data_IF_349258308549
#
_entry.id   IF_349258308549
#
_cell.length_a   1.000
_cell.length_b   1.000
_cell.length_c   1.000
_cell.angle_alpha   90.00
_cell.angle_beta   90.00
_cell.angle_gamma   90.00
#
_symmetry.space_group_name_H-M   'P 1'
#
loop_
_entity.id
_entity.type
_entity.pdbx_description
1 polymer ?
#
# COMPACT_ATOMS: atom_id res chain seq x y z
N UNK A 1 7.29 -29.79 16.55
CA UNK A 1 6.61 -30.97 17.95
C UNK A 1 6.79 -30.90 19.29
N UNK A 2 8.26 -30.46 19.95
CA UNK A 2 8.35 -30.60 21.02
C UNK A 2 7.26 -29.66 21.66
N UNK A 3 7.28 -28.46 21.79
CA UNK A 3 6.16 -27.88 22.02
C UNK A 3 4.89 -27.84 22.09
N UNK A 4 4.11 -28.39 20.70
CA UNK A 4 2.94 -28.81 20.75
C UNK A 4 3.15 -29.98 21.68
N UNK A 5 3.50 -30.96 21.90
CA UNK A 5 3.64 -32.06 22.92
C UNK A 5 3.20 -31.65 24.10
N UNK A 6 4.23 -30.88 24.54
CA UNK A 6 4.12 -30.03 26.40
C UNK A 6 3.27 -29.35 26.33
N UNK A 7 2.57 -28.40 25.34
CA UNK A 7 1.11 -27.93 25.42
C UNK A 7 0.01 -29.26 25.59
N UNK A 8 0.06 -30.19 24.85
CA UNK A 8 -0.91 -31.39 24.87
C UNK A 8 -0.41 -31.81 26.68
N UNK A 9 0.55 -31.93 27.19
CA UNK A 9 0.64 -32.61 28.70
C UNK A 9 1.61 -33.96 28.07
N UNK A 10 1.91 -34.41 27.02
CA UNK A 10 2.90 -35.15 27.04
C UNK A 10 4.62 -35.12 26.88
N UNK A 11 4.87 -34.76 28.24
CA UNK A 11 6.21 -34.30 28.51
C UNK A 11 7.26 -35.26 27.95
N UNK A 12 7.26 -36.87 27.77
CA UNK A 12 8.06 -37.52 27.83
C UNK A 12 7.85 -37.84 26.09
N UNK A 13 7.13 -37.65 25.50
CA UNK A 13 7.27 -37.26 23.52
C UNK A 13 7.97 -35.42 23.28
N UNK A 14 7.84 -34.80 24.36
CA UNK A 14 8.17 -33.46 24.25
C UNK A 14 9.84 -33.54 24.43
N UNK A 15 10.07 -34.08 25.57
CA UNK A 15 11.74 -34.27 25.72
C UNK A 15 12.55 -35.53 24.96
N UNK A 16 11.51 -36.06 24.37
CA UNK A 16 12.00 -37.13 23.54
C UNK A 16 12.55 -36.36 22.07
N UNK A 17 11.83 -35.01 21.17
CA UNK A 17 11.99 -34.23 20.82
C UNK A 17 13.19 -33.30 20.69
N UNK A 18 13.16 -33.05 21.88
CA UNK A 18 14.05 -32.15 22.37
C UNK A 18 15.91 -33.14 22.14
N UNK A 19 15.64 -34.14 22.68
CA UNK A 19 16.92 -35.04 22.93
C UNK A 19 17.11 -35.02 21.49
N UNK A 20 16.45 -35.38 20.43
CA UNK A 20 16.54 -35.40 18.81
C UNK A 20 17.21 -34.24 18.28
N UNK A 21 16.77 -32.89 18.66
CA UNK A 21 17.28 -31.71 18.48
C UNK A 21 18.98 -31.74 18.89
N UNK A 22 19.19 -32.38 20.08
CA UNK A 22 20.69 -31.96 20.41
C UNK A 22 21.64 -32.83 19.69
N UNK A 23 20.69 -34.55 19.90
CA UNK A 23 21.66 -34.78 19.15
C UNK A 23 21.91 -34.87 17.31
N UNK A 24 21.36 -33.93 16.51
CA UNK A 24 21.75 -33.64 15.67
C UNK A 24 22.34 -31.85 15.76
N UNK A 25 22.56 -31.34 17.02
CA UNK A 25 23.32 -30.25 17.04
C UNK A 25 24.66 -30.88 17.47
N UNK A 26 24.73 -31.85 18.16
CA UNK A 26 26.19 -32.58 18.35
C UNK A 26 26.74 -33.15 16.64
N UNK A 27 26.21 -33.43 16.08
CA UNK A 27 26.52 -33.77 14.77
C UNK A 27 26.56 -32.93 13.51
N UNK A 28 26.09 -31.78 14.21
CA UNK A 28 26.47 -30.61 13.28
C UNK A 28 26.20 -29.28 13.79
N UNK A 29 28.13 -28.96 14.60
CA UNK A 29 27.97 -28.13 15.54
C UNK A 29 27.97 -26.59 14.93
N UNK A 30 27.45 -25.98 15.52
CA UNK A 30 27.44 -23.86 15.62
C UNK A 30 29.00 -24.11 16.05
N UNK A 31 29.65 -22.72 15.64
CA UNK A 31 30.40 -22.34 16.08
C UNK A 31 30.78 -21.65 17.35
N UNK A 32 29.17 -21.01 17.65
CA UNK A 32 29.56 -20.58 19.27
C UNK A 32 28.06 -21.24 19.78
N UNK A 33 27.83 -21.04 20.96
CA UNK A 33 26.68 -21.74 21.68
C UNK A 33 25.26 -20.81 21.25
N UNK A 34 25.57 -19.46 20.52
CA UNK A 34 24.51 -18.68 20.63
C UNK A 34 24.26 -18.53 19.11
N UNK A 35 25.18 -19.33 18.14
CA UNK A 35 25.33 -19.28 16.62
C UNK A 35 23.59 -20.11 16.25
N UNK A 36 23.43 -20.45 15.38
CA UNK A 36 22.08 -20.94 15.08
C UNK A 36 22.72 -21.83 13.53
N UNK A 37 22.34 -22.71 12.95
CA UNK A 37 22.59 -23.30 11.51
C UNK A 37 21.76 -22.52 10.41
N UNK A 38 22.69 -21.86 9.40
CA UNK A 38 21.90 -20.72 8.48
C UNK A 38 20.22 -21.20 7.74
N UNK A 39 20.13 -22.23 7.77
CA UNK A 39 19.30 -22.88 7.71
C UNK A 39 17.44 -22.94 8.60
N UNK A 40 17.86 -22.48 9.74
CA UNK A 40 17.35 -21.92 11.11
C UNK A 40 17.49 -20.60 10.58
N UNK A 41 18.28 -20.08 10.37
CA UNK A 41 18.20 -18.31 10.77
C UNK A 41 17.48 -17.94 8.96
N UNK A 42 17.42 -18.94 8.18
CA UNK A 42 16.58 -18.41 6.46
C UNK A 42 14.73 -19.05 7.13
N UNK A 43 14.74 -19.76 8.06
CA UNK A 43 13.60 -20.09 7.73
C UNK A 43 12.69 -19.55 9.24
N UNK A 44 13.56 -19.01 9.98
CA UNK A 44 13.08 -17.60 11.01
C UNK A 44 13.28 -16.81 10.43
N UNK A 45 13.58 -16.14 9.21
CA UNK A 45 13.46 -14.95 8.39
C UNK A 45 12.25 -15.36 7.46
N UNK A 46 11.93 -16.21 7.06
CA UNK A 46 10.77 -16.03 6.48
C UNK A 46 9.45 -16.37 7.15
N UNK A 47 9.14 -17.08 8.33
CA UNK A 47 8.76 -17.19 9.39
C UNK A 47 8.33 -15.24 9.73
N UNK A 48 9.21 -14.44 10.24
CA UNK A 48 9.14 -13.20 10.47
C UNK A 48 8.41 -12.64 9.47
N UNK A 49 8.63 -12.95 8.32
CA UNK A 49 8.47 -12.14 6.73
C UNK A 49 6.51 -12.64 6.63
N UNK A 50 5.94 -13.33 6.97
CA UNK A 50 4.77 -13.85 6.69
C UNK A 50 3.86 -13.26 8.05
N UNK A 51 4.36 -13.77 9.11
CA UNK A 51 3.76 -12.84 10.53
C UNK A 51 3.25 -11.32 10.60
N UNK A 52 4.06 -10.54 10.34
CA UNK A 52 3.88 -9.02 10.59
C UNK A 52 4.61 -8.55 9.66
N UNK A 53 4.47 -7.55 9.11
CA UNK A 53 5.30 -6.48 8.97
C UNK A 53 5.99 -5.39 10.02
N UNK A 54 5.63 -5.70 10.76
CA UNK A 54 6.08 -5.12 11.84
C UNK A 54 7.52 -6.01 12.17
N UNK A 55 8.07 -6.88 12.26
CA UNK A 55 8.69 -8.47 11.82
C UNK A 55 9.71 -8.39 10.78
N UNK A 56 9.41 -7.55 9.50
CA UNK A 56 10.82 -7.27 8.30
C UNK A 56 11.68 -7.13 8.91
N UNK A 57 12.22 -6.34 9.43
CA UNK A 57 13.45 -5.91 10.30
C UNK A 57 14.33 -6.91 11.09
N UNK A 58 13.39 -7.73 11.50
CA UNK A 58 13.92 -8.97 12.24
C UNK A 58 14.14 -10.36 11.15
N UNK A 59 13.22 -10.12 10.12
CA UNK A 59 13.51 -11.40 9.21
C UNK A 59 14.72 -10.66 8.10
N UNK A 60 14.98 -9.00 7.60
CA UNK A 60 16.38 -9.07 6.84
C UNK A 60 17.47 -9.52 7.77
N UNK A 61 17.51 -8.82 9.38
CA UNK A 61 18.88 -9.77 10.21
C UNK A 61 18.83 -11.23 10.18
N UNK A 62 17.88 -11.73 10.10
CA UNK A 62 18.19 -13.05 10.08
C UNK A 62 18.17 -13.81 8.62
N UNK A 63 18.25 -13.37 7.86
CA UNK A 63 18.39 -13.90 6.74
C UNK A 63 19.96 -13.27 6.15
N UNK A 64 20.20 -11.93 6.71
CA UNK A 64 21.55 -11.52 6.21
C UNK A 64 22.78 -12.72 7.10
N UNK A 65 22.31 -13.28 8.58
CA UNK A 65 23.18 -14.12 9.21
C UNK A 65 23.10 -15.71 8.45
N UNK A 66 21.95 -15.73 7.79
CA UNK A 66 21.91 -17.07 6.81
C UNK A 66 23.08 -17.13 5.87
N UNK A 67 22.85 -15.57 5.07
CA UNK A 67 24.22 -15.67 4.18
C UNK A 67 25.41 -15.23 4.03
N UNK A 68 25.56 -14.73 5.25
CA UNK A 68 27.05 -14.52 6.36
C UNK A 68 27.56 -15.89 6.13
N UNK A 69 27.29 -17.40 6.39
CA UNK A 69 27.57 -18.70 6.14
C UNK A 69 27.51 -19.01 5.22
N UNK A 70 26.20 -19.14 4.13
CA UNK A 70 26.03 -19.58 3.36
C UNK A 70 25.51 -18.24 1.85
N UNK A 71 26.86 -17.60 1.52
CA UNK A 71 26.99 -16.25 0.48
C UNK A 71 26.08 -16.59 -0.85
N UNK A 72 26.11 -17.68 -1.41
CA UNK A 72 25.41 -18.29 -2.61
C UNK A 72 24.49 -18.80 -2.61
N UNK A 73 23.69 -19.20 -1.52
CA UNK A 73 22.59 -20.22 -1.50
C UNK A 73 21.50 -19.23 -2.09
N UNK A 74 20.73 -20.21 -2.95
CA UNK A 74 19.33 -19.83 -3.87
C UNK A 74 18.76 -19.36 -3.31
N UNK A 75 18.18 -19.93 -2.09
CA UNK A 75 17.12 -19.73 -1.33
C UNK A 75 17.26 -18.74 -0.79
N UNK A 76 18.14 -18.39 0.08
CA UNK A 76 18.54 -17.25 1.32
C UNK A 76 18.35 -16.16 0.23
N UNK A 77 19.24 -16.53 -0.64
CA UNK A 77 19.24 -14.62 -1.31
C UNK A 77 18.24 -14.67 -2.53
N UNK A 78 16.83 -15.33 -2.72
CA UNK A 78 15.79 -15.30 -2.87
C UNK A 78 14.72 -14.46 -1.97
N UNK A 79 14.86 -15.49 -0.93
CA UNK A 79 14.22 -14.90 -0.05
C UNK A 79 14.67 -13.17 0.56
N UNK A 80 15.92 -13.02 0.64
CA UNK A 80 16.62 -11.79 1.13
C UNK A 80 16.31 -10.88 0.27
N UNK A 81 16.23 -11.08 -1.04
CA UNK A 81 15.73 -10.58 -1.85
C UNK A 81 14.14 -9.69 -2.03
N UNK A 82 13.39 -10.61 -1.97
CA UNK A 82 12.08 -10.73 -2.10
C UNK A 82 11.50 -9.51 -0.25
N UNK A 83 12.11 -10.09 0.77
CA UNK A 83 11.70 -9.59 2.07
C UNK A 83 12.51 -8.03 1.99
N UNK A 84 13.59 -7.70 1.36
CA UNK A 84 14.02 -6.63 1.06
C UNK A 84 13.63 -5.18 0.25
N UNK A 85 13.10 -6.28 -0.45
CA UNK A 85 12.08 -5.49 -1.83
C UNK A 85 10.58 -5.32 -1.09
N UNK A 86 10.02 -6.26 -0.58
CA UNK A 86 8.99 -5.38 0.40
C UNK A 86 9.13 -4.45 1.60
N UNK A 87 10.30 -4.70 2.32
CA UNK A 87 10.76 -3.48 3.36
C UNK A 87 10.57 -2.22 2.75
N UNK A 88 11.57 -1.98 1.98
CA UNK A 88 11.74 -0.86 1.25
C UNK A 88 10.55 -0.67 0.38
N UNK A 89 9.45 -0.86 0.10
CA UNK A 89 8.60 -0.90 -1.03
C UNK A 89 7.41 0.21 -0.50
N UNK A 90 8.07 0.76 1.00
CA UNK A 90 7.29 1.97 1.93
C UNK A 90 8.56 3.07 1.98
N UNK A 91 9.58 2.83 1.90
CA UNK A 91 10.37 4.23 2.60
C UNK A 91 10.99 4.63 1.23
N UNK A 92 10.03 5.31 0.62
CA UNK A 92 10.31 6.12 -0.84
C UNK A 92 10.69 7.10 -0.43
N UNK A 93 11.37 7.78 1.17
CA UNK A 93 11.33 9.36 1.55
C UNK A 93 12.16 9.74 1.24
N UNK A 94 13.83 9.21 0.29
CA UNK A 94 14.50 9.94 -0.07
C UNK A 94 15.78 9.26 -1.26
N UNK A 95 15.32 8.68 -2.18
CA UNK A 95 15.84 7.78 -3.01
C UNK A 95 16.81 9.16 -4.23
N UNK A 96 17.94 9.52 -3.81
CA UNK A 96 18.28 10.43 -4.51
C UNK A 96 18.31 9.67 -6.44
N UNK A 97 18.57 9.30 -7.15
CA UNK A 97 18.22 8.68 -8.45
C UNK A 97 19.59 8.40 -9.09
N UNK A 98 20.89 8.57 -8.34
CA UNK A 98 22.13 8.10 -8.24
C UNK A 98 22.25 6.91 -7.94
N UNK A 99 21.72 6.47 -6.66
CA UNK A 99 22.10 5.27 -5.67
C UNK A 99 20.91 4.35 -5.94
N UNK A 100 21.31 3.54 -6.46
CA UNK A 100 20.35 2.40 -5.94
C UNK A 100 20.38 1.38 -4.82
N UNK A 101 19.15 1.14 -4.40
CA UNK A 101 19.12 0.99 -3.03
C UNK A 101 19.31 -0.74 -2.76
N UNK A 102 19.58 -1.42 -1.67
CA UNK A 102 19.65 -2.65 -1.09
C UNK A 102 19.06 -3.61 -2.14
N UNK A 103 17.74 -3.43 -1.90
CA UNK A 103 16.68 -4.59 -3.03
C UNK A 103 17.29 -4.72 -3.87
N UNK A 104 17.62 -3.25 -5.18
CA UNK A 104 17.72 -3.66 -6.53
C UNK A 104 18.77 -4.42 -6.68
N UNK A 105 20.04 -3.84 -5.83
CA UNK A 105 21.66 -4.82 -5.65
C UNK A 105 21.39 -6.57 -5.61
N UNK A 106 20.42 -6.75 -4.10
CA UNK A 106 19.96 -7.78 -4.19
C UNK A 106 19.45 -8.69 -5.23
N UNK A 107 18.64 -7.88 -5.60
CA UNK A 107 17.26 -8.30 -6.86
C UNK A 107 18.29 -8.99 -8.13
N UNK A 108 19.42 -7.75 -8.31
CA UNK A 108 19.90 -8.10 -9.50
C UNK A 108 21.03 -9.37 -9.45
N UNK A 109 21.19 -9.76 -7.92
CA UNK A 109 22.19 -10.51 -7.63
C UNK A 109 21.60 -12.18 -7.64
N UNK A 110 20.35 -11.88 -7.03
CA UNK A 110 19.38 -13.12 -6.68
C UNK A 110 19.14 -13.80 -8.29
N UNK A 111 18.72 -12.94 -9.41
CA UNK A 111 18.46 -13.18 -10.68
C UNK A 111 19.83 -13.62 -11.45
N UNK A 112 21.06 -12.67 -11.03
CA UNK A 112 21.99 -13.62 -11.54
C UNK A 112 22.58 -15.36 -11.02
N UNK A 113 22.04 -15.39 -9.80
CA UNK A 113 22.12 -17.19 -9.17
C UNK A 113 20.58 -17.99 -9.86
N UNK A 114 19.84 -17.21 -10.23
CA UNK A 114 18.34 -17.48 -10.14
C UNK A 114 17.67 -16.97 -11.39
N UNK A 115 18.11 -17.11 -13.20
CA UNK A 115 18.10 -15.89 -14.03
C UNK A 115 16.44 -16.11 -14.65
N UNK A 116 16.01 -17.26 -14.07
CA UNK A 116 14.32 -17.75 -14.30
C UNK A 116 13.20 -17.39 -13.72
N UNK A 117 13.42 -16.78 -12.58
CA UNK A 117 13.29 -16.74 -11.38
C UNK A 117 11.67 -15.45 -11.89
N UNK A 118 10.52 -15.69 -12.37
CA UNK A 118 9.79 -14.66 -12.55
C UNK A 118 9.43 -13.87 -11.36
N UNK A 119 9.26 -14.46 -10.31
CA UNK A 119 8.79 -13.41 -9.08
C UNK A 119 10.56 -12.38 -8.76
N UNK A 120 11.44 -12.75 -8.82
CA UNK A 120 12.15 -11.62 -8.67
C UNK A 120 12.78 -10.63 -10.02
N UNK A 121 12.48 -11.50 -11.35
CA UNK A 121 12.06 -10.69 -12.51
C UNK A 121 10.99 -9.48 -12.31
N UNK A 122 10.14 -9.68 -12.29
CA UNK A 122 9.19 -8.87 -11.28
C UNK A 122 9.22 -7.86 -10.08
N UNK A 123 9.80 -8.35 -9.23
CA UNK A 123 9.67 -7.35 -8.04
C UNK A 123 11.06 -6.75 -8.51
N UNK A 124 11.46 -6.58 -9.74
CA UNK A 124 13.17 -6.18 -9.67
C UNK A 124 12.57 -4.85 -10.77
N UNK A 125 12.05 -5.83 -11.56
CA UNK A 125 10.97 -4.49 -12.72
C UNK A 125 10.30 -3.58 -11.80
N UNK A 126 9.73 -3.70 -10.89
CA UNK A 126 8.46 -2.71 -10.19
C UNK A 126 9.34 -2.07 -9.28
N UNK A 127 10.90 -2.14 -8.84
CA UNK A 127 11.73 -1.32 -7.83
C UNK A 127 12.03 -0.73 -9.31
N UNK A 128 12.66 -1.03 -10.64
CA UNK A 128 13.44 0.10 -11.48
C UNK A 128 12.45 0.98 -12.07
N UNK A 129 11.70 0.20 -12.13
CA UNK A 129 9.79 1.68 -12.32
C UNK A 129 9.61 2.57 -11.59
N UNK A 130 9.98 2.64 -10.32
CA UNK A 130 10.07 3.65 -9.23
C UNK A 130 11.26 4.46 -9.03
N UNK A 131 12.33 3.72 -9.41
CA UNK A 131 13.33 4.59 -10.00
C UNK A 131 13.58 5.25 -11.19
N UNK A 132 12.43 5.15 -12.03
CA UNK A 132 11.89 5.58 -13.20
C UNK A 132 13.07 5.26 -14.64
N UNK A 133 13.61 3.82 -14.38
CA UNK A 133 14.21 3.08 -15.07
C UNK A 133 13.33 2.38 -16.00
N UNK A 134 12.69 2.89 -16.75
CA UNK A 134 11.68 1.81 -17.62
C UNK A 134 11.73 1.19 -18.68
N UNK A 135 12.60 1.17 -19.02
CA UNK A 135 12.98 0.03 -20.35
C UNK A 135 13.45 -1.06 -19.76
N UNK A 136 14.38 -1.06 -18.93
CA UNK A 136 14.53 -2.52 -18.25
C UNK A 136 13.80 -2.83 -17.25
N UNK A 137 12.80 -2.25 -16.53
CA UNK A 137 11.87 -2.22 -16.24
C UNK A 137 10.37 -3.15 -16.91
N UNK A 138 10.37 -2.67 -18.15
CA UNK A 138 9.42 -3.28 -18.68
C UNK A 138 9.73 -4.73 -19.55
N UNK A 139 10.98 -4.98 -19.78
CA UNK A 139 11.63 -5.75 -20.15
C UNK A 139 11.82 -7.15 -19.59
N UNK A 140 11.91 -6.52 -17.91
CA UNK A 140 11.37 -7.60 -16.72
C UNK A 140 10.19 -7.91 -16.44
N UNK A 141 9.02 -7.16 -16.60
CA UNK A 141 7.90 -7.87 -16.45
C UNK A 141 7.21 -8.44 -17.30
N UNK A 142 8.10 -8.12 -18.76
CA UNK A 142 7.55 -8.91 -19.93
C UNK A 142 8.01 -10.51 -20.15
N UNK A 143 9.40 -10.69 -19.38
CA UNK A 143 10.09 -11.65 -18.96
C UNK A 143 9.28 -12.59 -18.41
N UNK A 144 8.94 -11.65 -17.19
CA UNK A 144 7.94 -12.64 -15.86
C UNK A 144 6.35 -12.65 -16.52
N UNK A 145 5.94 -12.36 -16.98
CA UNK A 145 4.87 -12.46 -17.95
C UNK A 145 4.77 -13.79 -18.75
N UNK A 146 5.97 -13.81 -19.57
CA UNK A 146 6.50 -14.74 -20.31
C UNK A 146 6.46 -16.26 -19.84
N UNK A 147 7.34 -16.11 -18.74
CA UNK A 147 8.24 -17.39 -17.62
C UNK A 147 6.67 -18.01 -16.63
N UNK A 148 5.46 -17.01 -16.30
CA UNK A 148 4.73 -17.46 -15.23
C UNK A 148 3.95 -16.48 -15.47
N UNK A 149 2.35 -16.79 -16.80
CA UNK A 149 1.64 -16.13 -16.90
C UNK A 149 0.92 -15.85 -15.69
N UNK A 150 0.33 -16.79 -15.39
CA UNK A 150 -0.33 -16.99 -14.22
C UNK A 150 -0.39 -16.79 -12.67
N UNK A 151 0.66 -16.50 -12.29
CA UNK A 151 1.57 -16.44 -11.13
C UNK A 151 0.25 -14.83 -10.29
N UNK A 152 -0.32 -15.13 -9.56
CA UNK A 152 -0.92 -14.24 -9.05
C UNK A 152 0.22 -12.81 -8.47
N UNK A 153 1.48 -13.35 -7.95
CA UNK A 153 2.31 -12.31 -7.84
C UNK A 153 2.65 -11.55 -8.50
N UNK A 154 2.82 -11.87 -9.77
CA UNK A 154 3.35 -11.38 -11.45
C UNK A 154 2.38 -10.79 -11.81
N UNK A 155 1.19 -11.26 -11.74
CA UNK A 155 -0.31 -10.36 -11.78
C UNK A 155 -0.37 -9.27 -11.30
N UNK A 156 -0.24 -9.28 -10.06
CA UNK A 156 -0.36 -8.16 -9.34
C UNK A 156 0.64 -7.27 -9.95
N UNK A 157 1.80 -7.55 -9.97
CA UNK A 157 3.35 -6.61 -10.07
C UNK A 157 2.98 -5.87 -11.27
N UNK A 158 2.82 -6.56 -12.45
CA UNK A 158 2.80 -6.42 -14.14
C UNK A 158 1.91 -5.91 -14.49
N UNK A 159 0.12 -6.20 -14.00
CA UNK A 159 -0.65 -5.09 -13.78
C UNK A 159 -0.70 -4.07 -13.26
N UNK A 160 -0.02 -3.60 -12.28
CA UNK A 160 0.58 -2.32 -11.55
C UNK A 160 1.41 -1.69 -12.28
N UNK A 161 2.05 -2.27 -12.92
CA UNK A 161 3.27 -1.41 -13.38
C UNK A 161 2.29 -1.36 -14.70
N UNK A 162 1.84 -1.84 -15.49
CA UNK A 162 1.18 -1.59 -16.61
C UNK A 162 0.08 -0.28 -16.38
N UNK A 163 -0.67 -0.46 -15.64
CA UNK A 163 -1.64 0.43 -14.69
C UNK A 163 -0.63 1.97 -14.49
N UNK A 164 0.44 1.70 -14.20
CA UNK A 164 1.18 3.38 -13.71
C UNK A 164 2.00 3.45 -14.99
N UNK A 165 1.99 2.80 -16.09
CA UNK A 165 2.49 3.60 -17.26
C UNK A 165 1.41 4.03 -18.39
N UNK A 166 -0.43 3.82 -17.95
CA UNK A 166 -1.01 4.11 -18.34
C UNK A 166 -1.43 3.24 -19.63
N UNK A 167 -1.16 2.36 -19.83
CA UNK A 167 -1.70 0.48 -20.39
C UNK A 167 -3.00 0.14 -19.85
N UNK A 168 -3.79 1.18 -19.68
CA UNK A 168 -5.10 0.57 -18.88
C UNK A 168 -5.51 -0.71 -19.60
N UNK A 169 -5.95 -1.33 -21.00
CA UNK A 169 -6.47 -2.68 -21.54
C UNK A 169 -5.80 -3.35 -21.23
N UNK A 170 -4.16 -3.12 -21.55
CA UNK A 170 -2.92 -4.61 -21.30
C UNK A 170 -3.35 -4.58 -19.57
N UNK A 171 -3.27 -4.28 -18.39
CA UNK A 171 -3.36 -4.16 -17.53
C UNK A 171 -4.81 -4.82 -16.49
N UNK A 172 -5.74 -4.52 -17.63
CA UNK A 172 -6.91 -4.82 -16.89
C UNK A 172 -6.67 -6.89 -17.63
N UNK A 173 -6.97 -6.79 -19.11
CA UNK A 173 -6.16 -8.44 -19.60
C UNK A 173 -5.15 -8.99 -18.44
N UNK A 174 -4.53 -8.53 -18.02
CA UNK A 174 -3.39 -9.44 -16.63
C UNK A 174 -4.83 -9.46 -15.59
N UNK A 175 -4.99 -8.61 -14.78
CA UNK A 175 -6.07 -8.44 -13.82
C UNK A 175 -7.15 -9.86 -13.72
N UNK A 176 -7.63 -9.85 -15.05
CA UNK A 176 -8.37 -10.84 -15.50
C UNK A 176 -8.54 -12.32 -15.46
N UNK A 177 -7.06 -12.89 -15.90
CA UNK A 177 -6.22 -13.65 -15.64
C UNK A 177 -6.62 -13.96 -14.21
N UNK A 178 -6.10 -12.96 -13.17
CA UNK A 178 -5.83 -13.15 -12.11
C UNK A 178 -7.15 -13.60 -11.27
N UNK A 179 -8.25 -13.08 -11.70
CA UNK A 179 -9.79 -13.77 -11.33
C UNK A 179 -10.08 -14.89 -11.43
N UNK A 180 -9.44 -15.24 -12.52
CA UNK A 180 -10.00 -17.05 -13.20
C UNK A 180 -9.06 -18.34 -12.04
N UNK A 181 -8.30 -17.63 -11.70
CA UNK A 181 -7.48 -18.55 -10.36
C UNK A 181 -8.44 -18.99 -8.91
N UNK A 182 -9.32 -17.54 -8.73
CA UNK A 182 -10.00 -17.82 -7.56
C UNK A 182 -9.26 -17.60 -6.61
N UNK A 183 -7.56 -17.32 -6.13
CA UNK A 183 -7.27 -16.72 -5.08
C UNK A 183 -7.21 -15.30 -5.18
N UNK A 184 -6.59 -14.46 -4.37
CA UNK A 184 -7.22 -13.01 -4.11
C UNK A 184 -7.99 -12.45 -4.53
N UNK A 185 -8.95 -12.70 -5.42
CA UNK A 185 -9.76 -12.14 -6.10
C UNK A 185 -10.38 -10.57 -5.13
N UNK A 186 -10.79 -10.69 -4.02
CA UNK A 186 -10.65 -9.07 -3.89
C UNK A 186 -9.30 -7.95 -4.33
N UNK A 187 -8.60 -8.34 -3.87
CA UNK A 187 -7.03 -8.11 -4.56
C UNK A 187 -7.45 -7.26 -5.87
N UNK A 188 -7.59 -8.35 -6.77
CA UNK A 188 -7.91 -8.47 -8.72
C UNK A 188 -8.85 -7.31 -8.60
N UNK A 189 -9.81 -7.38 -8.51
CA UNK A 189 -11.36 -6.70 -8.22
C UNK A 189 -10.93 -5.45 -8.18
N UNK A 190 -10.21 -4.53 -6.97
CA UNK A 190 -9.80 -3.50 -6.91
C UNK A 190 -8.89 -3.12 -7.67
N UNK A 191 -7.85 -3.87 -8.17
CA UNK A 191 -6.73 -3.27 -9.06
C UNK A 191 -7.32 -2.87 -10.45
N UNK A 192 -8.68 -3.69 -11.01
CA UNK A 192 -9.97 -3.70 -12.02
C UNK A 192 -10.19 -2.40 -11.67
N UNK A 193 -10.79 -2.09 -10.86
CA UNK A 193 -11.78 -1.13 -10.29
C UNK A 193 -10.85 0.21 -10.76
N UNK A 194 -9.67 0.15 -10.19
CA UNK A 194 -8.49 1.73 -10.49
C UNK A 194 -8.57 1.91 -12.08
N UNK A 195 -8.27 0.38 -12.67
CA UNK A 195 -8.01 0.72 -13.83
C UNK A 195 -9.35 1.62 -14.80
N UNK A 196 -10.54 1.10 -14.14
CA UNK A 196 -11.57 1.57 -14.64
C UNK A 196 -11.75 3.09 -14.42
N UNK A 197 -11.38 3.29 -13.31
CA UNK A 197 -11.39 4.73 -12.87
C UNK A 197 -10.45 5.66 -13.14
N UNK A 198 -9.80 5.04 -13.91
CA UNK A 198 -8.03 5.47 -14.59
C UNK A 198 -8.91 5.95 -15.92
N UNK A 199 -9.39 4.84 -16.50
CA UNK A 199 -10.39 5.23 -17.71
C UNK A 199 -11.35 6.16 -17.86
N UNK A 200 -11.66 6.23 -17.07
CA UNK A 200 -13.13 7.48 -17.19
C UNK A 200 -12.33 8.78 -16.39
N UNK A 201 -11.44 8.61 -15.59
CA UNK A 201 -10.92 10.29 -15.84
C UNK A 201 -10.29 10.29 -16.63
N UNK A 202 -9.28 9.54 -17.66
CA UNK A 202 -8.55 9.99 -19.05
C UNK A 202 -10.06 10.31 -19.95
N UNK A 203 -10.79 9.38 -19.66
CA UNK A 203 -11.73 10.44 -20.78
C UNK A 203 -12.90 11.19 -20.80
N UNK A 204 -12.77 11.43 -19.52
CA UNK A 204 -13.69 12.90 -18.85
C UNK A 204 -12.27 14.26 -19.64
N UNK A 205 -11.41 13.82 -19.71
CA UNK A 205 -10.06 15.17 -19.64
C UNK A 205 -10.46 15.10 -21.19
N UNK A 206 -10.95 14.32 -22.32
CA UNK A 206 -10.83 14.41 -23.64
C UNK A 206 -11.68 15.70 -23.84
N UNK A 207 -11.10 16.08 -25.25
CA UNK A 207 -12.31 17.39 -25.49
C UNK A 207 -13.76 17.07 -25.75
N UNK A 208 -13.96 15.92 -26.76
CA UNK A 208 -15.44 15.05 -26.55
C UNK A 208 -15.33 13.88 -26.18
N UNK A 209 -15.82 14.00 -24.97
CA UNK A 209 -15.62 12.67 -24.16
C UNK A 209 -17.49 12.36 -24.62
N UNK A 210 -17.01 10.23 -24.87
CA UNK A 210 -18.34 9.81 -24.85
C UNK A 210 -18.43 9.25 -23.64
N UNK A 211 -19.78 10.01 -23.15
CA UNK A 211 -20.79 10.03 -22.36
C UNK A 211 -21.03 8.48 -21.83
N UNK A 212 -21.90 7.53 -22.58
CA UNK A 212 -21.78 6.22 -22.97
C UNK A 212 -20.47 5.57 -22.45
N UNK A 213 -19.71 5.57 -22.81
CA UNK A 213 -18.60 4.83 -22.55
C UNK A 213 -18.51 5.16 -20.92
N UNK A 214 -18.35 6.67 -20.57
CA UNK A 214 -17.65 6.61 -19.07
C UNK A 214 -19.27 6.16 -18.31
N UNK A 215 -20.11 5.80 -18.36
CA UNK A 215 -21.22 5.12 -18.11
C UNK A 215 -21.13 3.80 -17.86
N UNK A 216 -20.51 3.18 -18.74
CA UNK A 216 -20.28 1.75 -18.75
C UNK A 216 -19.09 1.42 -17.65
N UNK A 217 -17.77 2.10 -17.96
CA UNK A 217 -17.08 2.11 -17.04
C UNK A 217 -17.45 2.08 -15.36
N UNK A 218 -18.05 3.14 -15.67
CA UNK A 218 -18.37 3.65 -14.01
C UNK A 218 -19.37 2.19 -13.21
N UNK A 219 -20.27 1.36 -13.79
CA UNK A 219 -20.71 0.58 -13.85
C UNK A 219 -20.18 -0.40 -13.61
N UNK A 220 -19.20 -0.76 -14.39
CA UNK A 220 -18.05 -1.74 -14.18
C UNK A 220 -17.28 -1.85 -13.60
N UNK A 221 -16.85 -0.56 -13.23
CA UNK A 221 -15.92 0.00 -11.87
C UNK A 221 -16.73 -0.40 -10.67
N UNK A 222 -17.60 0.22 -10.34
CA UNK A 222 -18.67 -0.70 -8.98
C UNK A 222 -18.40 -1.06 -8.51
N UNK A 223 -19.21 -2.53 -9.99
CA UNK A 223 -19.24 -3.71 -9.85
C UNK A 223 -17.85 -4.46 -9.16
N UNK A 224 -16.68 -4.05 -9.48
CA UNK A 224 -16.06 -4.91 -9.01
C UNK A 224 -15.03 -4.10 -7.68
N UNK A 225 -15.80 -3.16 -7.70
CA UNK A 225 -15.25 -2.42 -6.25
C UNK A 225 -16.85 -3.54 -4.94
N UNK A 226 -17.86 -3.86 -5.31
CA UNK A 226 -18.64 -4.35 -4.47
C UNK A 226 -18.00 -5.91 -4.42
N UNK A 227 -17.49 -6.47 -5.31
CA UNK A 227 -16.78 -7.80 -5.52
C UNK A 227 -15.31 -8.11 -4.40
N UNK A 228 -14.62 -6.71 -4.84
CA UNK A 228 -13.51 -6.31 -3.45
C UNK A 228 -14.00 -6.62 -2.19
N UNK A 229 -14.56 -6.27 -1.57
CA UNK A 229 -15.28 -6.00 -0.41
C UNK A 229 -16.16 -7.07 0.41
N UNK A 230 -16.42 -7.57 -0.58
CA UNK A 230 -17.22 -9.14 0.08
C UNK A 230 -16.68 -10.48 0.79
N UNK A 231 -15.52 -10.26 0.64
CA UNK A 231 -14.32 -11.10 1.41
C UNK A 231 -14.36 -10.22 2.81
N UNK A 232 -13.95 -11.12 3.88
CA UNK A 232 -13.95 -10.91 5.19
C UNK A 232 -12.30 -9.92 5.92
N UNK A 233 -11.31 -9.87 5.11
CA UNK A 233 -10.58 -8.48 5.12
C UNK A 233 -11.11 -7.31 5.32
N UNK A 234 -11.12 -6.11 6.18
CA UNK A 234 -11.22 -4.53 6.30
C UNK A 234 -10.55 -4.08 4.83
N UNK A 235 -11.32 -3.93 3.77
CA UNK A 235 -10.41 -3.33 2.31
C UNK A 235 -10.91 -2.30 2.36
N UNK A 236 -10.95 -1.48 3.48
CA UNK A 236 -11.18 0.33 3.80
C UNK A 236 -11.36 0.63 2.68
N UNK A 237 -10.45 0.65 1.44
CA UNK A 237 -9.78 1.96 0.90
C UNK A 237 -10.63 1.86 -0.28
N UNK A 238 -11.51 0.35 -0.76
CA UNK A 238 -12.49 -0.32 -1.90
C UNK A 238 -13.74 0.51 -1.09
N UNK A 239 -14.12 0.27 0.31
CA UNK A 239 -15.41 1.13 1.12
C UNK A 239 -15.31 2.31 0.23
N UNK A 240 -14.29 3.22 0.65
CA UNK A 240 -13.98 5.00 0.28
C UNK A 240 -13.82 4.91 -0.98
N UNK A 241 -13.62 4.38 -2.17
CA UNK A 241 -14.12 4.36 -3.12
C UNK A 241 -15.22 4.25 -3.99
N UNK A 242 -16.11 3.03 -3.21
CA UNK A 242 -17.46 2.98 -3.55
C UNK A 242 -18.19 3.77 -3.16
N UNK A 243 -18.25 4.50 -2.32
CA UNK A 243 -18.89 5.47 -1.79
C UNK A 243 -18.79 6.26 -2.46
N UNK A 244 -17.79 6.94 -2.73
CA UNK A 244 -17.61 8.03 -4.09
C UNK A 244 -18.26 8.25 -5.27
N UNK A 245 -18.09 6.70 -5.50
CA UNK A 245 -18.24 6.44 -7.57
C UNK A 245 -20.13 6.44 -6.97
N UNK A 246 -20.76 5.56 -5.86
CA UNK A 246 -22.14 5.22 -5.94
C UNK A 246 -22.74 7.33 -5.95
N UNK A 247 -21.72 7.97 -5.29
CA UNK A 247 -22.45 8.91 -5.17
C UNK A 247 -22.44 9.78 -6.47
N UNK A 248 -21.29 10.10 -7.31
CA UNK A 248 -21.10 10.31 -8.60
C UNK A 248 -22.29 9.72 -9.83
N UNK A 249 -22.55 8.77 -9.41
CA UNK A 249 -23.48 7.97 -10.35
C UNK A 249 -25.26 8.15 -9.44
N UNK A 250 -25.34 8.94 -8.42
CA UNK A 250 -26.24 9.83 -8.10
C UNK A 250 -27.25 8.51 -7.29
N UNK A 251 -26.66 7.11 -7.03
CA UNK A 251 -27.49 5.87 -5.89
C UNK A 251 -26.53 6.89 -4.81
N UNK A 252 -27.55 7.57 -4.17
CA UNK A 252 -27.12 7.76 -2.51
C UNK A 252 -27.32 7.26 -1.95
N UNK A 253 -28.08 6.14 -1.38
CA UNK A 253 -28.32 5.30 -0.50
C UNK A 253 -26.95 4.39 -0.51
N UNK A 254 -26.39 3.23 -1.83
CA UNK A 254 -25.58 2.57 -1.52
C UNK A 254 -24.12 3.30 -1.00
N UNK A 255 -24.07 4.53 -1.68
CA UNK A 255 -22.80 5.53 -1.18
C UNK A 255 -22.73 5.88 0.14
N UNK A 256 -24.06 6.04 0.80
CA UNK A 256 -23.90 5.73 2.56
C UNK A 256 -23.95 4.90 3.50
N UNK A 257 -24.21 3.35 2.27
CA UNK A 257 -23.89 2.29 3.01
C UNK A 257 -22.82 2.10 3.24
N UNK A 258 -21.66 2.15 2.37
CA UNK A 258 -20.60 2.36 1.70
C UNK A 258 -19.27 2.83 2.56
N UNK A 259 -20.03 4.24 2.60
CA UNK A 259 -19.70 4.97 3.74
C UNK A 259 -19.72 4.58 5.43
N UNK A 260 -20.66 4.30 5.71
CA UNK A 260 -20.79 3.50 6.96
C UNK A 260 -19.81 2.65 7.23
N UNK A 261 -19.87 1.76 6.16
CA UNK A 261 -19.53 0.69 6.38
C UNK A 261 -17.60 0.61 6.62
N UNK A 262 -17.07 1.99 5.75
CA UNK A 262 -15.58 2.68 5.68
C UNK A 262 -15.28 2.83 6.72
N UNK A 263 -16.76 4.16 7.80
CA UNK A 263 -15.98 4.33 9.02
C UNK A 263 -15.86 3.37 10.13
N UNK A 264 -16.54 2.27 9.86
CA UNK A 264 -16.64 1.35 10.98
C UNK A 264 -15.38 0.57 10.95
N UNK A 265 -14.45 0.43 9.60
CA UNK A 265 -14.02 -0.70 9.82
C UNK A 265 -12.44 0.24 9.53
N UNK A 266 -12.80 1.48 9.53
CA UNK A 266 -10.93 2.62 9.42
C UNK A 266 -10.47 2.47 11.18
N UNK A 267 -11.12 2.09 12.11
CA UNK A 267 -9.71 2.16 13.07
C UNK A 267 -9.22 0.76 13.31
N UNK A 268 -9.00 -0.29 12.24
CA UNK A 268 -8.72 -1.64 12.25
C UNK A 268 -7.42 -1.61 11.26
N UNK A 269 -7.03 0.10 10.57
CA UNK A 269 -6.60 0.47 9.54
C UNK A 269 -4.83 0.95 10.16
N UNK A 270 -3.91 -0.22 10.20
CA UNK A 270 -2.42 0.09 10.85
C UNK A 270 -2.26 0.98 9.69
N UNK A 271 -2.22 1.09 8.52
CA UNK A 271 -1.31 1.54 7.59
C UNK A 271 -1.50 3.38 7.32
N UNK A 272 -0.59 4.38 7.91
CA UNK A 272 -0.91 5.33 7.98
C UNK A 272 -1.03 5.83 6.40
N UNK A 273 -0.35 6.07 5.88
CA UNK A 273 -0.68 6.19 4.35
C UNK A 273 -2.48 5.44 3.55
N UNK A 274 -2.99 4.78 4.24
CA UNK A 274 -4.13 4.19 3.93
C UNK A 274 -5.03 4.95 4.62
N UNK A 275 -4.96 4.82 5.61
CA UNK A 275 -6.07 6.20 6.34
C UNK A 275 -5.64 7.42 5.99
N UNK A 276 -4.90 8.20 5.59
CA UNK A 276 -4.32 9.32 4.99
C UNK A 276 -5.32 9.68 3.44
N UNK A 277 -5.61 8.47 2.88
CA UNK A 277 -6.26 8.60 1.98
C UNK A 277 -7.59 7.96 2.16
N UNK A 278 -8.26 7.30 3.40
CA UNK A 278 -9.70 7.18 3.56
C UNK A 278 -9.74 8.52 3.54
N UNK A 279 -9.32 8.95 4.98
CA UNK A 279 -10.18 10.28 5.65
C UNK A 279 -10.41 11.02 4.26
N UNK A 280 -9.58 11.31 3.15
CA UNK A 280 -9.53 12.18 2.12
C UNK A 280 -10.52 11.86 0.96
N UNK A 281 -10.89 10.78 1.09
CA UNK A 281 -12.22 10.19 0.40
C UNK A 281 -13.08 10.64 0.79
N UNK A 282 -12.81 10.39 2.49
CA UNK A 282 -14.40 10.48 2.90
C UNK A 282 -14.78 12.47 3.48
N UNK A 283 -13.31 12.82 3.33
CA UNK A 283 -13.44 14.42 3.41
C UNK A 283 -14.12 14.99 1.64
N UNK A 284 -14.18 14.27 0.68
CA UNK A 284 -14.30 14.55 -0.82
C UNK A 284 -15.83 14.44 -0.62
N UNK A 285 -16.20 13.44 -0.18
CA UNK A 285 -17.50 12.86 -0.23
C UNK A 285 -18.52 13.31 0.78
N UNK A 286 -18.43 13.93 2.21
CA UNK A 286 -18.78 14.69 2.98
C UNK A 286 -19.14 16.33 1.92
N UNK A 287 -18.24 16.86 1.60
CA UNK A 287 -18.03 18.14 1.10
C UNK A 287 -19.03 17.91 -0.20
N UNK A 288 -18.97 17.12 -1.60
CA UNK A 288 -19.50 17.48 -2.51
C UNK A 288 -20.47 16.74 -2.64
N UNK A 289 -21.16 15.36 -2.02
CA UNK A 289 -21.76 15.40 -2.05
C UNK A 289 -23.52 15.02 -0.72
N UNK A 290 -22.75 15.28 0.34
CA UNK A 290 -23.66 15.04 1.76
C UNK A 290 -23.42 16.88 1.88
N UNK A 291 -22.78 17.58 1.27
CA UNK A 291 -22.73 18.91 1.78
C UNK A 291 -22.32 19.70 3.02
N UNK A 292 -21.80 18.32 3.58
CA UNK A 292 -21.11 19.02 4.95
C UNK A 292 -20.01 19.14 5.49
N UNK A 293 -19.51 20.45 5.30
CA UNK A 293 -18.82 20.87 5.21
C UNK A 293 -17.68 21.25 6.31
N UNK A 294 -18.52 20.82 8.08
CA UNK A 294 -17.64 20.78 9.36
C UNK A 294 -17.11 19.50 9.15
N UNK A 295 -17.79 18.62 8.81
CA UNK A 295 -16.96 17.24 8.87
C UNK A 295 -16.00 16.46 7.68
N UNK A 296 -16.13 17.35 6.54
CA UNK A 296 -15.71 17.19 5.96
C UNK A 296 -14.05 18.27 6.06
N UNK A 297 -14.08 19.31 6.91
CA UNK A 297 -12.74 19.48 7.42
C UNK A 297 -12.07 18.46 8.35
N UNK A 298 -13.29 18.65 9.51
CA UNK A 298 -12.33 17.12 10.21
C UNK A 298 -11.63 15.69 9.71
N UNK A 299 -12.38 15.45 8.43
CA UNK A 299 -11.81 14.47 7.89
C UNK A 299 -10.42 14.76 7.05
N UNK A 300 -10.25 15.89 6.53
CA UNK A 300 -9.40 16.42 6.01
C UNK A 300 -8.10 17.10 6.91
N UNK A 301 -8.07 17.48 7.83
CA UNK A 301 -7.77 17.63 9.30
C UNK A 301 -6.81 16.49 9.36
N UNK A 302 -7.67 15.48 9.67
CA UNK A 302 -7.32 14.23 10.23
C UNK A 302 -6.44 13.42 9.29
N UNK A 303 -6.82 13.79 7.83
CA UNK A 303 -5.38 13.32 6.62
C UNK A 303 -4.04 14.54 6.80
N UNK A 304 -3.95 15.52 7.22
CA UNK A 304 -3.51 16.39 6.95
C UNK A 304 -2.24 16.18 8.40
N UNK A 305 -3.04 15.47 9.43
CA UNK A 305 -1.90 15.43 11.02
C UNK A 305 -0.81 14.56 10.93
N UNK A 306 -1.07 13.41 9.59
CA UNK A 306 -0.08 11.94 9.25
C UNK A 306 0.53 12.77 8.76
N UNK A 307 1.64 12.14 9.01
CA UNK A 307 3.18 13.15 8.92
C UNK A 307 3.54 13.25 7.27
N UNK A 308 3.11 11.97 6.07
CA UNK A 308 3.50 11.73 5.44
C UNK A 308 3.10 12.87 4.41
N UNK A 309 3.76 13.67 3.56
CA UNK A 309 3.83 14.84 3.01
C UNK A 309 3.48 14.19 1.54
N UNK A 310 2.69 13.20 1.25
CA UNK A 310 2.29 12.83 0.05
C UNK A 310 1.19 13.29 -1.06
N UNK A 311 1.01 12.34 -2.27
CA UNK A 311 0.03 13.14 -2.91
C UNK A 311 -1.95 13.55 -1.94
N UNK A 312 -2.13 12.75 -1.30
CA UNK A 312 -2.82 12.52 -1.05
C UNK A 312 -2.93 13.85 0.49
N UNK A 313 -1.53 13.42 0.90
CA UNK A 313 -1.97 15.05 2.02
C UNK A 313 -2.08 16.35 1.38
N UNK A 314 -1.10 16.38 0.13
CA UNK A 314 -1.33 17.62 -0.26
C UNK A 314 -3.00 18.01 -0.60
N UNK A 315 -3.25 16.99 -1.28
CA UNK A 315 -4.88 16.95 -1.63
C UNK A 315 -5.98 17.83 -0.30
N UNK A 316 -5.85 16.68 0.91
CA UNK A 316 -6.16 17.15 2.00
C UNK A 316 -5.68 19.04 2.10
N UNK A 317 -4.69 19.15 2.56
CA UNK A 317 -4.38 20.57 2.67
C UNK A 317 -4.53 21.34 1.49
N UNK A 318 -5.14 21.65 -0.14
CA UNK A 318 -5.10 21.75 -0.83
C UNK A 318 -6.99 22.74 -0.62
N UNK A 319 -7.72 21.45 -0.54
CA UNK A 319 -8.75 21.19 -0.17
C UNK A 319 -9.42 22.39 1.27
N UNK A 320 -8.86 21.77 2.60
CA UNK A 320 -8.93 22.92 3.64
C UNK A 320 -8.55 24.43 3.02
N UNK A 321 -7.26 24.81 2.33
CA UNK A 321 -7.06 26.00 1.63
C UNK A 321 -8.46 26.74 1.03
N UNK A 322 -8.87 25.91 0.03
CA UNK A 322 -9.75 26.39 -0.95
C UNK A 322 -11.46 26.28 -0.05
N UNK A 323 -11.65 25.35 1.16
CA UNK A 323 -12.47 25.88 2.03
C UNK A 323 -12.19 27.26 2.63
N UNK A 324 -11.21 27.89 2.86
CA UNK A 324 -11.36 28.60 3.93
C UNK A 324 -10.77 29.89 3.38
N UNK A 325 -10.40 30.25 1.98
CA UNK A 325 -10.37 31.33 1.05
C UNK A 325 -11.89 31.78 0.89
N UNK A 326 -12.83 30.57 0.46
CA UNK A 326 -14.10 31.24 -0.03
C UNK A 326 -14.56 30.87 1.57
N UNK A 327 -14.41 30.86 2.42
CA UNK A 327 -15.59 31.69 3.66
C UNK A 327 -14.67 32.67 3.77
N UNK A 328 -13.19 33.06 4.04
CA UNK A 328 -12.77 34.93 4.35
C UNK A 328 -13.51 35.49 3.31
N UNK A 329 -13.88 34.85 1.74
CA UNK A 329 -13.82 35.89 0.91
C UNK A 329 -15.44 36.36 0.76
N UNK A 330 -16.19 35.27 2.00
CA UNK A 330 -17.47 36.43 2.12
C UNK A 330 -17.77 36.95 3.61
N UNK A 331 -16.86 36.44 4.69
CA UNK A 331 -16.96 36.72 6.01
C UNK A 331 -15.04 37.06 6.12
N UNK A 332 -14.48 38.41 6.37
CA UNK A 332 -12.79 38.42 6.31
C UNK A 332 -12.56 38.55 7.76
N UNK A 333 -13.52 38.45 8.55
CA UNK A 333 -13.83 37.63 10.58
C UNK A 333 -13.92 36.86 10.48
N UNK A 334 -13.97 35.39 9.77
CA UNK A 334 -14.00 34.16 9.79
C UNK A 334 -12.86 33.72 10.98
N UNK A 335 -12.69 33.78 12.03
CA UNK A 335 -11.50 33.08 13.21
C UNK A 335 -11.40 31.71 12.62
N UNK A 336 -12.51 30.71 12.46
CA UNK A 336 -12.24 29.28 11.84
C UNK A 336 -11.46 29.47 10.53
N UNK A 337 -12.29 30.03 9.63
CA UNK A 337 -11.23 29.63 8.41
C UNK A 337 -9.45 30.39 8.53
N UNK A 338 -9.38 31.25 9.35
CA UNK A 338 -8.54 31.67 9.76
C UNK A 338 -7.32 30.88 10.15
N UNK A 339 -8.11 30.18 11.12
CA UNK A 339 -7.66 28.86 11.82
C UNK A 339 -7.00 27.69 11.44
N UNK A 340 -7.69 27.34 10.23
CA UNK A 340 -7.37 26.44 9.42
C UNK A 340 -6.23 26.75 8.58
N UNK A 341 -6.48 28.20 8.17
CA UNK A 341 -5.05 28.60 7.48
C UNK A 341 -3.46 28.01 8.12
N UNK A 342 -3.98 28.85 9.17
CA UNK A 342 -2.60 28.33 10.12
C UNK A 342 -2.44 27.16 10.45
N UNK A 343 -2.97 26.10 10.42
CA UNK A 343 -3.04 24.44 10.62
C UNK A 343 -2.35 23.64 9.57
N UNK A 344 -2.77 24.51 8.35
CA UNK A 344 -2.44 24.40 6.73
C UNK A 344 -1.29 24.44 6.84
N UNK A 345 -0.47 26.19 7.34
CA UNK A 345 0.95 26.53 7.47
C UNK A 345 1.37 25.34 7.97
N UNK A 346 1.24 25.35 9.49
CA UNK A 346 1.93 24.70 10.57
C UNK A 346 2.15 23.06 9.45
N UNK A 347 1.54 22.34 9.21
CA UNK A 347 1.66 21.18 8.64
C UNK A 347 2.39 21.14 7.51
N UNK A 348 2.65 22.26 6.53
CA UNK A 348 3.60 22.41 5.57
C UNK A 348 5.23 23.13 6.11
N UNK A 349 5.53 23.66 7.11
CA UNK A 349 6.40 23.63 8.08
C UNK A 349 6.51 25.18 8.12
N UNK A 350 5.52 26.09 7.69
CA UNK A 350 5.87 27.26 8.18
C UNK A 350 5.45 28.46 9.15
N UNK A 351 5.92 28.10 10.39
CA UNK A 351 5.93 29.00 11.11
C UNK A 351 5.50 30.23 11.77
N UNK A 352 5.92 30.73 10.66
CA UNK A 352 5.87 31.97 10.81
C UNK A 352 4.24 32.18 10.29
N UNK A 353 4.10 31.82 8.98
CA UNK A 353 2.77 32.37 8.52
C UNK A 353 1.53 31.54 9.68
N UNK A 354 2.11 30.25 9.98
CA UNK A 354 0.87 30.01 10.86
C UNK A 354 0.85 30.75 12.67
N UNK A 355 1.37 31.42 12.62
CA UNK A 355 2.10 32.23 13.94
C UNK A 355 0.59 33.44 13.85
N UNK A 356 1.22 33.91 12.39
CA UNK A 356 0.25 34.75 12.08
C UNK A 356 -1.00 34.74 11.91
N UNK A 357 -1.81 33.56 11.17
CA UNK A 357 -2.99 33.37 10.50
C UNK A 357 -3.79 32.83 12.35
N UNK A 358 -2.84 32.17 12.94
CA UNK A 358 -3.36 32.26 14.90
C UNK A 358 -3.61 33.24 15.30
N UNK A 359 -2.96 33.99 15.21
CA UNK A 359 -2.95 35.65 15.45
C UNK A 359 -4.37 36.27 15.13
N UNK A 360 -3.89 36.35 14.10
CA UNK A 360 -5.82 36.99 13.00
C UNK A 360 -7.17 36.33 13.91
N UNK A 361 -7.17 34.77 13.96
CA UNK A 361 -7.80 34.45 14.42
C UNK A 361 -7.96 34.82 15.94
N UNK A 362 -7.53 34.91 16.78
CA UNK A 362 -7.68 35.04 18.24
C UNK A 362 -7.91 36.34 18.31
N UNK A 363 -7.45 37.37 17.47
CA UNK A 363 -8.41 38.25 17.48
C UNK A 363 -9.51 38.90 16.86
N UNK A 364 -10.01 37.43 15.86
CA UNK A 364 -11.56 38.12 15.45
C UNK A 364 -13.04 37.43 16.83
N UNK A 365 -12.34 36.28 17.39
CA UNK A 365 -12.81 35.88 18.66
C UNK A 365 -12.78 36.86 19.81
N UNK A 366 -12.19 37.53 20.11
CA UNK A 366 -12.34 38.90 21.03
C UNK A 366 -13.75 39.76 20.49
N UNK A 367 -14.43 39.88 19.67
CA UNK A 367 -15.55 40.75 19.86
C UNK A 367 -17.04 39.67 19.02
#
# INVERSE_FOLDING_TARGET
MAWLKYHDGDFAQSQSYCQRVEDILVKYPTGSSGSLLPEVYGEQGWAYFKVSRSSISKAIDCLHKALEVQPHDVEWNTCYAVVLFCGEQWVLENLQEDEESQAIKQLRFALKINPNNAALQCSLGAKLAAYKKYEEAESLVKKALENDPDNPHIIRHSGKYLRERNRLDEAIVVFERGLKRGDQLSSFNYQLALCYKQKIIAERRRRFSNREEVRQWRRICISHLEESVKRKRPFVLAWAELALLCAEAGDMSRAEEAFQKCLETLPEVEEEKDCQTIHQRCGDFLHYHKKNEAQAIAHYTKGLLIPQKKYNWRQCAKKLKQIADRRLAKNRGDGEALALLGQVARAEGDRRRAAFFYEKALNCDKD
#
